data_IF_067832397210
#
_entry.id   IF_067832397210
#
_cell.length_a   1.000
_cell.length_b   1.000
_cell.length_c   1.000
_cell.angle_alpha   90.00
_cell.angle_beta   90.00
_cell.angle_gamma   90.00
#
_symmetry.space_group_name_H-M   'P 1'
#
loop_
_entity.id
_entity.type
_entity.pdbx_description
1 polymer ?
#
# COMPACT_ATOMS: atom_id res chain seq x y z
N UNK A 1 1.46 9.47 -27.53
CA UNK A 1 1.35 8.25 -28.65
C UNK A 1 0.20 8.41 -29.39
N UNK A 2 -0.39 8.64 -29.88
CA UNK A 2 -1.08 8.68 -30.91
C UNK A 2 -1.38 6.99 -31.34
N UNK A 3 -0.73 7.10 -31.92
CA UNK A 3 -0.22 5.16 -32.46
C UNK A 3 -0.86 4.64 -31.76
N UNK A 4 -0.90 4.42 -30.32
CA UNK A 4 -1.19 3.51 -28.79
C UNK A 4 -2.46 4.00 -28.90
N UNK A 5 -3.67 2.75 -29.33
CA UNK A 5 -4.39 2.27 -29.06
C UNK A 5 -5.44 2.12 -28.09
N UNK A 6 -4.97 1.36 -27.36
CA UNK A 6 -4.93 0.93 -26.15
C UNK A 6 -3.84 0.10 -25.61
N UNK A 7 -3.67 -0.33 -24.22
CA UNK A 7 -3.06 -0.57 -23.15
C UNK A 7 -3.24 -2.18 -22.49
N UNK A 8 -2.23 -2.86 -22.97
CA UNK A 8 -2.84 -4.20 -21.74
C UNK A 8 -1.17 -4.04 -20.59
N UNK A 9 -2.37 -3.66 -19.54
CA UNK A 9 -1.53 -3.77 -18.09
C UNK A 9 -1.01 -5.25 -17.50
N UNK A 10 0.16 -5.86 -17.98
CA UNK A 10 0.59 -7.37 -17.49
C UNK A 10 0.95 -6.97 -16.11
N UNK A 11 0.50 -7.79 -15.41
CA UNK A 11 0.66 -7.72 -13.27
C UNK A 11 1.00 -9.24 -13.06
N UNK A 12 2.13 -9.35 -12.77
CA UNK A 12 2.88 -10.43 -11.58
C UNK A 12 3.14 -9.82 -10.05
N UNK A 13 2.37 -9.18 -9.25
CA UNK A 13 2.69 -8.20 -8.18
C UNK A 13 1.24 -9.24 -6.95
N UNK A 14 2.61 -9.41 -5.99
CA UNK A 14 1.84 -9.51 -4.25
C UNK A 14 0.99 -7.94 -3.83
N UNK A 15 1.39 -7.37 -4.40
CA UNK A 15 1.26 -5.74 -3.64
C UNK A 15 2.18 -4.86 -3.06
N UNK A 16 2.16 -4.59 -1.99
CA UNK A 16 2.96 -3.53 -1.55
C UNK A 16 2.03 -2.29 -0.91
N UNK A 17 3.14 -1.20 -1.65
CA UNK A 17 2.57 0.52 -0.99
C UNK A 17 1.34 0.92 -1.40
N UNK A 18 0.44 1.21 -0.86
CA UNK A 18 -0.90 1.63 -0.94
C UNK A 18 -0.79 2.97 -2.12
N UNK A 19 0.36 3.72 -1.64
CA UNK A 19 0.63 5.45 -2.41
C UNK A 19 0.87 4.50 -3.74
N UNK A 20 1.60 4.12 -3.95
CA UNK A 20 2.51 3.69 -5.27
C UNK A 20 1.42 2.99 -6.05
N UNK A 21 0.94 1.84 -5.58
CA UNK A 21 -0.29 1.17 -6.36
C UNK A 21 -1.89 2.56 -6.43
N UNK A 22 -2.17 3.70 -5.94
CA UNK A 22 -2.52 4.73 -6.00
C UNK A 22 -2.34 5.71 -7.53
N UNK A 23 -1.32 5.51 -7.40
CA UNK A 23 -0.21 6.38 -8.60
C UNK A 23 -0.48 5.86 -9.78
N UNK A 24 -0.43 4.59 -9.85
CA UNK A 24 -0.39 3.57 -10.86
C UNK A 24 -2.04 3.63 -11.29
N UNK A 25 -2.40 3.32 -10.49
CA UNK A 25 -4.50 3.55 -10.70
C UNK A 25 -4.95 4.34 -11.15
N UNK A 26 -4.98 6.02 -10.89
CA UNK A 26 -4.45 7.23 -11.37
C UNK A 26 -3.91 7.32 -12.74
N UNK A 27 -3.68 6.26 -13.25
CA UNK A 27 -2.75 6.73 -14.65
C UNK A 27 -3.38 5.68 -15.48
N UNK A 28 -3.60 4.56 -14.76
CA UNK A 28 -5.08 4.00 -15.47
C UNK A 28 -5.91 4.48 -16.05
N UNK A 29 -6.77 4.73 -14.93
CA UNK A 29 -7.79 6.00 -15.06
C UNK A 29 -7.53 7.14 -15.94
N UNK A 30 -6.67 7.69 -15.83
CA UNK A 30 -6.06 8.69 -17.32
C UNK A 30 -6.15 8.13 -18.48
N UNK A 31 -5.63 7.10 -18.50
CA UNK A 31 -5.68 6.66 -19.59
C UNK A 31 -6.59 6.05 -20.56
N UNK A 32 -8.33 5.77 -19.60
CA UNK A 32 -9.28 5.43 -20.01
C UNK A 32 -9.43 6.69 -20.38
N UNK A 33 -9.82 7.83 -19.17
CA UNK A 33 -10.61 8.98 -19.76
C UNK A 33 -9.86 9.87 -21.28
N UNK A 34 -8.53 9.40 -21.60
CA UNK A 34 -7.96 9.89 -22.73
C UNK A 34 -8.56 8.72 -24.13
N UNK A 35 -9.42 8.27 -23.20
CA UNK A 35 -10.06 6.98 -24.67
C UNK A 35 -9.23 5.74 -25.20
N UNK A 36 -8.66 5.27 -24.49
CA UNK A 36 -7.49 3.76 -24.34
C UNK A 36 -8.00 3.45 -24.06
N UNK A 37 -8.49 1.80 -24.09
CA UNK A 37 -9.16 1.13 -23.44
C UNK A 37 -7.90 0.38 -22.73
N UNK A 38 -8.07 0.25 -21.31
CA UNK A 38 -7.30 -1.06 -20.77
C UNK A 38 -7.39 -2.42 -20.31
N UNK A 39 -7.33 -3.02 -20.62
CA UNK A 39 -7.06 -4.57 -20.82
C UNK A 39 -5.63 -4.79 -19.15
N UNK A 40 -6.67 -5.64 -18.23
CA UNK A 40 -5.08 -6.50 -17.55
C UNK A 40 -5.48 -7.65 -17.91
N UNK A 41 -4.21 -8.24 -17.95
CA UNK A 41 -3.93 -9.89 -18.00
C UNK A 41 -3.12 -10.14 -16.82
N UNK A 42 -3.62 -10.58 -16.29
CA UNK A 42 -2.76 -11.06 -14.75
C UNK A 42 -1.92 -12.38 -14.93
N UNK A 43 -1.09 -12.55 -14.63
CA UNK A 43 0.03 -13.66 -14.14
C UNK A 43 -0.22 -14.35 -13.28
N UNK A 44 0.62 -15.41 -12.82
CA UNK A 44 0.64 -15.95 -11.34
C UNK A 44 -0.03 -15.39 -10.38
N UNK A 45 0.21 -14.04 -10.49
CA UNK A 45 0.08 -12.97 -8.67
C UNK A 45 -0.55 -11.82 -9.06
N UNK A 46 -1.39 -11.53 -8.63
CA UNK A 46 -2.31 -10.07 -8.86
C UNK A 46 -3.28 -10.01 -7.60
N UNK A 47 -2.40 -9.12 -6.32
CA UNK A 47 -3.01 -9.36 -5.43
C UNK A 47 -3.11 -8.58 -4.61
N UNK A 48 -3.82 -7.48 -3.39
CA UNK A 48 -3.63 -6.42 -2.89
C UNK A 48 -3.06 -5.45 -3.81
N UNK A 49 -2.04 -4.79 -3.42
CA UNK A 49 -1.33 -3.58 -4.72
C UNK A 49 -1.71 -4.17 -5.94
N UNK A 50 -1.39 -5.18 -6.21
CA UNK A 50 -2.02 -5.65 -7.59
C UNK A 50 -3.00 -5.80 -7.86
N UNK A 51 -4.04 -5.87 -6.99
CA UNK A 51 -5.31 -6.34 -7.43
C UNK A 51 -5.68 -4.61 -7.59
N UNK A 52 -5.27 -3.72 -6.64
CA UNK A 52 -5.73 -2.32 -6.33
C UNK A 52 -4.68 -1.51 -8.04
N UNK A 53 -4.31 -1.32 -8.73
CA UNK A 53 -3.57 -1.32 -10.43
C UNK A 53 -4.67 -1.90 -10.95
N UNK A 54 -5.39 -2.80 -10.67
CA UNK A 54 -6.13 -3.73 -11.90
C UNK A 54 -7.26 -3.26 -11.69
N UNK A 55 -7.97 -2.83 -10.86
CA UNK A 55 -9.38 -2.85 -10.52
C UNK A 55 -10.15 -1.39 -11.52
N UNK A 56 -9.81 -0.62 -11.75
CA UNK A 56 -9.66 0.84 -12.81
C UNK A 56 -9.68 0.22 -14.29
N UNK A 57 -9.61 -0.57 -14.81
CA UNK A 57 -9.32 -1.39 -15.81
C UNK A 57 -10.37 -1.75 -16.92
N UNK A 58 -10.70 -1.68 -18.49
CA UNK A 58 -12.11 -1.89 -19.24
C UNK A 58 -11.95 -3.45 -18.84
N UNK A 59 -11.54 -4.27 -18.51
CA UNK A 59 -11.94 -5.82 -18.32
C UNK A 59 -10.32 -6.54 -17.95
N UNK A 60 -10.47 -7.48 -16.88
CA UNK A 60 -9.56 -8.02 -16.37
C UNK A 60 -9.64 -9.37 -16.98
N UNK A 61 -8.47 -10.19 -17.02
CA UNK A 61 -8.33 -11.60 -17.54
C UNK A 61 -7.24 -12.49 -16.73
N UNK A 62 -7.78 -12.97 -15.78
CA UNK A 62 -6.62 -14.02 -14.97
C UNK A 62 -7.06 -15.58 -15.43
N UNK A 63 -5.86 -16.21 -15.13
CA UNK A 63 -6.08 -17.87 -15.15
C UNK A 63 -6.81 -18.70 -14.51
N UNK A 64 -7.62 -19.74 -14.12
CA UNK A 64 -7.92 -20.28 -13.42
C UNK A 64 -6.99 -20.18 -12.24
N UNK A 65 -5.57 -20.38 -12.68
CA UNK A 65 -4.96 -20.68 -11.47
C UNK A 65 -4.12 -19.24 -10.61
N UNK A 66 -4.75 -18.29 -11.39
CA UNK A 66 -4.13 -16.85 -10.53
C UNK A 66 -4.41 -16.58 -8.84
N UNK A 67 -3.48 -16.23 -8.08
CA UNK A 67 -3.71 -16.12 -7.11
C UNK A 67 -4.00 -14.59 -7.49
N UNK A 68 -5.19 -14.03 -7.24
CA UNK A 68 -5.62 -12.25 -6.60
C UNK A 68 -6.30 -12.54 -5.82
N UNK A 69 -7.02 -10.75 -5.63
CA UNK A 69 -7.92 -10.54 -4.45
C UNK A 69 -6.93 -10.37 -3.14
N UNK A 70 -6.84 -10.63 -2.40
CA UNK A 70 -6.58 -10.37 -0.61
C UNK A 70 -6.39 -8.63 -0.59
N UNK A 71 -7.78 -8.02 -1.05
CA UNK A 71 -8.53 -6.94 -0.44
C UNK A 71 -8.27 -6.71 1.10
N UNK A 72 -7.70 -6.01 1.25
CA UNK A 72 -6.95 -5.75 2.87
C UNK A 72 -5.74 -4.46 2.90
N UNK A 73 -5.35 -4.25 3.78
CA UNK A 73 -4.08 -3.50 3.83
C UNK A 73 -3.62 -3.75 5.44
N UNK A 74 -2.48 -3.79 5.56
CA UNK A 74 -2.27 -3.92 6.66
C UNK A 74 -0.86 -2.89 7.18
N UNK A 75 -0.30 -2.75 8.18
CA UNK A 75 0.92 -1.94 8.89
C UNK A 75 1.65 -2.55 10.04
N UNK A 76 3.31 -2.50 10.16
CA UNK A 76 3.71 -3.42 11.31
C UNK A 76 4.93 -2.07 11.71
N UNK A 77 4.71 -1.53 13.43
CA UNK A 77 5.62 -1.28 13.51
C UNK A 77 6.11 -1.83 14.75
N UNK A 78 7.60 -2.20 14.90
CA UNK A 78 8.28 -2.56 15.59
C UNK A 78 9.03 -1.63 16.40
N UNK A 79 9.29 -1.46 17.74
CA UNK A 79 9.79 -0.92 18.82
C UNK A 79 11.06 -1.75 19.57
N UNK A 80 12.05 -1.38 20.62
CA UNK A 80 13.09 -1.78 21.07
C UNK A 80 12.72 -1.47 22.32
N UNK A 81 12.37 -0.47 23.23
CA UNK A 81 13.05 -0.16 23.99
C UNK A 81 12.90 -0.60 25.26
N UNK A 82 11.54 -1.79 25.33
CA UNK A 82 12.37 -2.84 26.13
C UNK A 82 12.98 -3.55 26.55
N UNK A 83 13.87 -4.09 24.93
CA UNK A 83 15.15 -4.97 25.08
C UNK A 83 15.80 -4.03 24.89
N UNK A 84 16.06 -2.12 24.62
CA UNK A 84 17.47 -1.91 25.20
C UNK A 84 17.44 -1.97 26.73
N UNK A 85 15.93 -1.25 27.30
CA UNK A 85 15.96 -1.25 28.48
C UNK A 85 16.95 -2.31 29.44
N UNK A 86 16.52 -3.81 28.94
CA UNK A 86 16.99 -4.78 29.73
C UNK A 86 18.82 -4.72 30.03
N UNK A 87 19.08 -4.23 28.34
CA UNK A 87 20.33 -4.01 27.96
C UNK A 87 21.57 -2.75 28.94
N UNK A 88 20.28 -2.25 29.84
CA UNK A 88 21.17 -0.66 30.67
C UNK A 88 20.99 0.75 29.49
N UNK A 89 20.89 0.45 28.38
CA UNK A 89 20.37 1.20 27.16
C UNK A 89 18.93 1.73 27.13
N UNK A 90 18.97 3.39 27.35
CA UNK A 90 17.71 4.24 27.30
C UNK A 90 17.60 5.63 26.42
N UNK A 91 16.90 5.86 25.80
CA UNK A 91 16.67 6.92 25.12
C UNK A 91 16.17 8.08 25.67
N UNK A 92 16.18 8.84 25.67
CA UNK A 92 14.94 10.56 25.77
C UNK A 92 15.41 11.65 25.08
N UNK A 93 14.49 12.58 25.92
CA UNK A 93 14.22 14.21 24.98
C UNK A 93 13.64 14.52 25.13
N UNK A 94 13.95 16.22 24.62
CA UNK A 94 12.39 16.69 24.81
C UNK A 94 11.23 17.28 23.08
N UNK A 95 10.46 17.32 23.78
CA UNK A 95 9.73 17.18 22.13
C UNK A 95 8.41 18.20 22.53
N UNK A 96 8.07 18.97 21.29
CA UNK A 96 7.17 19.57 21.48
C UNK A 96 5.69 19.44 21.01
N UNK A 97 5.54 18.36 20.83
CA UNK A 97 4.12 17.81 20.12
C UNK A 97 3.66 16.13 20.41
N UNK A 98 3.03 16.13 21.16
CA UNK A 98 2.63 14.22 21.18
C UNK A 98 3.24 13.19 20.25
N UNK A 99 3.68 13.55 19.20
CA UNK A 99 4.17 12.95 18.06
C UNK A 99 5.88 12.73 18.43
N UNK A 100 6.29 13.85 18.80
CA UNK A 100 8.05 14.21 18.73
C UNK A 100 8.37 12.66 19.68
N UNK A 101 8.32 12.33 20.24
CA UNK A 101 8.84 11.08 21.08
C UNK A 101 9.23 9.26 20.38
N UNK A 102 7.81 9.16 19.34
CA UNK A 102 7.80 8.24 18.61
C UNK A 102 8.38 7.87 17.64
N UNK A 103 9.37 6.36 18.13
CA UNK A 103 10.58 5.90 16.96
C UNK A 103 10.49 4.80 17.33
N UNK A 104 11.71 4.28 17.22
CA UNK A 104 12.16 2.26 17.41
C UNK A 104 12.66 2.34 18.56
N UNK A 105 13.16 2.97 19.40
CA UNK A 105 14.09 2.98 20.74
C UNK A 105 13.20 3.85 22.10
N UNK A 106 11.87 4.47 21.25
CA UNK A 106 11.31 4.95 22.22
C UNK A 106 9.63 4.50 22.63
N UNK A 107 9.47 4.51 21.87
CA UNK A 107 8.10 3.11 21.60
C UNK A 107 7.33 4.04 20.46
N UNK A 108 5.79 3.78 20.92
CA UNK A 108 4.48 4.87 20.11
C UNK A 108 3.88 5.17 21.15
N UNK A 109 3.22 6.75 21.00
CA UNK A 109 2.71 7.18 21.80
C UNK A 109 1.18 6.73 21.78
N UNK A 110 -0.07 6.26 22.43
CA UNK A 110 -1.27 6.46 22.23
C UNK A 110 -1.79 7.06 21.01
N UNK A 111 -1.65 8.43 21.12
CA UNK A 111 -1.76 9.36 19.65
C UNK A 111 -1.40 8.92 18.79
N UNK A 112 -0.32 8.25 18.36
CA UNK A 112 0.45 7.88 17.25
C UNK A 112 0.12 6.43 16.96
N UNK A 113 -0.56 5.27 17.47
CA UNK A 113 -0.87 4.19 17.64
C UNK A 113 -2.36 4.31 17.18
N UNK A 114 -2.94 5.75 17.90
CA UNK A 114 -4.65 5.73 17.27
C UNK A 114 -4.50 6.33 16.05
N UNK A 115 -3.72 7.62 15.95
CA UNK A 115 -3.33 7.56 14.12
C UNK A 115 -2.99 6.46 13.14
N UNK A 116 -2.32 5.90 13.68
CA UNK A 116 -2.15 4.70 12.33
C UNK A 116 -3.33 3.83 12.50
N UNK A 117 -3.91 3.38 13.35
CA UNK A 117 -5.57 2.68 13.50
C UNK A 117 -6.37 3.24 12.24
N UNK A 118 -6.19 4.59 12.51
CA UNK A 118 -7.23 5.46 11.41
C UNK A 118 -7.16 5.17 10.46
N UNK A 119 -5.51 5.50 10.04
CA UNK A 119 -5.28 5.56 8.52
C UNK A 119 -5.54 3.88 8.29
N UNK A 120 -5.42 2.98 8.81
CA UNK A 120 -5.40 1.87 8.46
C UNK A 120 -7.42 1.63 8.01
N UNK A 121 -7.68 1.60 9.09
CA UNK A 121 -9.23 1.93 9.08
C UNK A 121 -9.72 3.00 7.73
N UNK A 122 -9.28 3.75 7.04
CA UNK A 122 -9.44 4.93 6.51
C UNK A 122 -8.75 4.01 4.67
N UNK A 123 -8.05 4.16 4.81
CA UNK A 123 -7.59 2.84 3.63
C UNK A 123 -8.51 1.48 3.09
N UNK A 124 -8.69 1.12 4.37
CA UNK A 124 -9.61 -0.12 3.71
C UNK A 124 -10.95 0.29 3.09
N UNK A 125 -11.53 0.97 3.48
CA UNK A 125 -12.67 1.73 2.93
C UNK A 125 -12.72 2.08 2.18
#
# INVERSE_FOLDING_TARGET
DEKVKAVVLRVDSPGGSAFASEVIRNEVEALKKAGKPVVVSMSSLAASGGYWISMSADKIVAQPTTLTGSIGIFSVITTFEKGFSKLGINTDGVGTSPFSGDGITTGLSEGASQAFQLGIEHGYK
#
